data_IF_363016628570
#
_entry.id   IF_363016628570
#
_cell.length_a   1.000
_cell.length_b   1.000
_cell.length_c   1.000
_cell.angle_alpha   90.00
_cell.angle_beta   90.00
_cell.angle_gamma   90.00
#
_symmetry.space_group_name_H-M   'P 1'
#
loop_
_entity.id
_entity.type
_entity.pdbx_description
1 polymer ?
#
# COMPACT_ATOMS: atom_id res chain seq x y z
N UNK A 1 -6.37 -8.91 -2.53
CA UNK A 1 -8.19 -8.33 -2.77
C UNK A 1 -8.24 -7.44 -2.70
N UNK A 2 -9.30 -6.52 -3.36
CA UNK A 2 -9.69 -4.91 -2.94
C UNK A 2 -9.43 -3.96 -3.64
N UNK A 3 -8.93 -2.93 -3.17
CA UNK A 3 -7.87 -1.62 -4.28
C UNK A 3 -9.17 -0.70 -4.48
N UNK A 4 -9.66 -0.09 -5.24
CA UNK A 4 -10.35 0.84 -5.68
C UNK A 4 -11.53 0.14 -6.57
N UNK A 5 -12.54 0.03 -5.72
CA UNK A 5 -14.00 -0.42 -5.59
C UNK A 5 -14.99 0.37 -6.67
N UNK A 6 -15.75 -0.48 -7.42
CA UNK A 6 -16.84 0.61 -8.33
C UNK A 6 -17.82 0.13 -6.81
N UNK A 7 -18.88 1.14 -7.05
CA UNK A 7 -19.83 1.40 -5.74
C UNK A 7 -20.51 -0.41 -6.19
N UNK A 8 -20.87 -0.99 -6.87
CA UNK A 8 -21.47 -1.83 -7.23
C UNK A 8 -20.66 -3.36 -6.62
N UNK A 9 -19.59 -3.11 -7.09
CA UNK A 9 -18.21 -4.10 -6.38
C UNK A 9 -18.10 -3.95 -4.82
N UNK A 10 -18.33 -2.66 -4.38
CA UNK A 10 -18.48 -2.08 -2.81
C UNK A 10 -19.62 -3.26 -2.08
N UNK A 11 -20.77 -3.04 -2.72
CA UNK A 11 -21.97 -3.56 -2.21
C UNK A 11 -21.98 -5.02 -1.77
N UNK A 12 -21.52 -5.43 -2.80
CA UNK A 12 -21.13 -6.73 -3.13
C UNK A 12 -20.28 -7.40 -1.99
N UNK A 13 -18.79 -6.84 -1.77
CA UNK A 13 -17.93 -7.21 -0.47
C UNK A 13 -18.79 -6.77 0.78
N UNK A 14 -19.63 -5.74 1.26
CA UNK A 14 -20.23 -5.26 2.31
C UNK A 14 -21.59 -6.40 2.06
N UNK A 15 -21.98 -7.05 1.47
CA UNK A 15 -22.38 -8.45 1.67
C UNK A 15 -21.85 -9.18 2.19
N UNK A 16 -20.68 -10.11 1.69
CA UNK A 16 -19.93 -11.04 1.60
C UNK A 16 -19.02 -10.64 3.06
N UNK A 17 -19.06 -9.68 3.50
CA UNK A 17 -18.20 -9.53 4.71
C UNK A 17 -19.44 -9.71 5.60
N UNK A 18 -20.40 -9.47 6.04
CA UNK A 18 -21.62 -9.19 6.63
C UNK A 18 -22.55 -10.72 6.91
N UNK A 19 -21.97 -11.27 6.41
CA UNK A 19 -23.15 -13.04 5.77
C UNK A 19 -22.24 -14.20 5.98
N UNK A 20 -22.39 -14.08 7.20
CA UNK A 20 -21.68 -15.72 8.09
C UNK A 20 -21.88 -16.87 6.84
N UNK A 21 -22.68 -17.08 6.46
CA UNK A 21 -22.90 -17.87 5.34
C UNK A 21 -22.44 -17.96 3.97
N UNK A 22 -22.06 -16.57 3.75
CA UNK A 22 -21.29 -16.51 1.96
C UNK A 22 -20.41 -16.27 2.59
N UNK A 23 -19.47 -15.60 3.71
CA UNK A 23 -17.70 -15.47 3.86
C UNK A 23 -17.09 -16.76 3.45
N UNK A 24 -17.26 -18.42 3.63
CA UNK A 24 -16.70 -19.26 3.67
C UNK A 24 -17.04 -19.81 2.14
N UNK A 25 -18.21 -19.41 1.52
CA UNK A 25 -17.79 -19.46 -0.10
C UNK A 25 -17.10 -18.79 -0.65
N UNK A 26 -16.85 -17.29 -0.47
CA UNK A 26 -16.16 -16.39 -1.30
C UNK A 26 -14.82 -17.02 -0.85
N UNK A 27 -14.75 -17.17 0.57
CA UNK A 27 -12.66 -17.95 1.42
C UNK A 27 -12.62 -19.07 0.09
N UNK A 28 -13.32 -19.47 0.20
CA UNK A 28 -13.30 -20.95 -0.61
C UNK A 28 -12.44 -20.96 -1.97
N UNK A 29 -13.17 -19.94 -3.25
CA UNK A 29 -13.53 -19.34 -4.17
C UNK A 29 -11.87 -18.70 -4.19
N UNK A 30 -11.35 -17.73 -3.12
CA UNK A 30 -10.00 -17.19 -3.14
C UNK A 30 -9.13 -17.92 -2.36
N UNK A 31 -9.70 -19.02 -2.16
CA UNK A 31 -8.21 -20.31 -1.67
C UNK A 31 -7.77 -20.98 -3.76
N UNK A 32 -9.01 -21.47 -3.76
CA UNK A 32 -9.08 -22.34 -5.14
C UNK A 32 -8.21 -21.17 -5.87
N UNK A 33 -8.59 -20.10 -6.17
CA UNK A 33 -7.83 -19.38 -7.50
C UNK A 33 -6.94 -18.80 -7.21
N UNK A 34 -5.71 -19.17 -5.95
CA UNK A 34 -4.55 -18.75 -5.39
C UNK A 34 -3.88 -19.88 -5.96
N UNK A 35 -4.37 -21.44 -5.81
CA UNK A 35 -3.57 -22.94 -5.97
C UNK A 35 -3.58 -22.71 -7.24
N UNK A 36 -5.06 -22.46 -8.34
CA UNK A 36 -4.75 -22.87 -9.84
C UNK A 36 -4.04 -21.96 -10.52
N UNK A 37 -3.63 -20.58 -9.55
CA UNK A 37 -3.00 -20.03 -10.21
C UNK A 37 -0.87 -19.57 -10.09
N UNK A 38 -0.84 -20.44 -8.80
CA UNK A 38 0.27 -21.09 -8.15
C UNK A 38 1.11 -19.84 -7.10
N UNK A 39 -0.27 -18.88 -6.99
CA UNK A 39 0.33 -18.41 -5.80
C UNK A 39 0.82 -18.75 -4.27
N UNK A 40 1.75 -17.46 -3.93
CA UNK A 40 2.04 -17.75 -2.72
C UNK A 40 1.62 -17.71 -1.74
N UNK A 41 0.17 -16.59 -2.04
CA UNK A 41 -0.65 -16.83 -0.85
C UNK A 41 -1.83 -15.38 -1.62
N UNK A 42 -2.16 -14.15 -0.74
CA UNK A 42 -3.40 -12.87 -0.68
C UNK A 42 -2.90 -12.25 0.05
N UNK A 43 -2.91 -10.70 -0.29
CA UNK A 43 -2.75 -9.35 -0.29
C UNK A 43 -4.38 -8.83 0.06
N UNK A 44 -4.91 -8.43 1.28
CA UNK A 44 -5.90 -8.18 1.42
C UNK A 44 -5.88 -6.40 1.25
N UNK A 45 -6.37 -5.87 0.53
CA UNK A 45 -6.62 -4.47 0.50
C UNK A 45 -7.91 -3.85 0.19
N UNK A 46 -8.91 -3.83 0.84
CA UNK A 46 -9.81 -3.39 1.45
C UNK A 46 -9.82 -2.18 2.01
N UNK A 47 -10.07 -0.94 1.48
CA UNK A 47 -9.66 0.14 2.08
C UNK A 47 -11.17 1.07 2.17
N UNK A 48 -10.99 1.65 3.22
CA UNK A 48 -11.79 3.06 3.55
C UNK A 48 -13.17 2.55 4.18
N UNK A 49 -13.97 2.99 3.06
CA UNK A 49 -15.68 2.56 3.54
C UNK A 49 -15.76 1.21 3.32
N UNK A 50 -14.73 0.49 2.41
CA UNK A 50 -14.70 -1.19 2.35
C UNK A 50 -14.59 -1.92 3.19
N UNK A 51 -13.82 -1.27 4.15
CA UNK A 51 -13.67 -2.24 5.45
C UNK A 51 -15.27 -1.63 6.43
N UNK A 52 -16.42 -2.61 6.58
CA UNK A 52 -17.17 -2.85 6.83
C UNK A 52 -17.44 -3.59 8.03
N UNK A 53 -18.77 -3.79 8.42
CA UNK A 53 -19.15 -5.42 9.46
C UNK A 53 -18.60 -6.54 8.95
N UNK A 54 -18.02 -7.40 9.68
CA UNK A 54 -17.66 -9.06 9.14
C UNK A 54 -16.38 -8.78 8.62
N UNK A 55 -15.15 -7.37 8.41
CA UNK A 55 -14.07 -7.78 7.66
C UNK A 55 -13.49 -8.23 8.50
N UNK A 56 -13.45 -8.47 10.19
CA UNK A 56 -12.34 -8.84 10.75
C UNK A 56 -12.29 -10.44 11.08
N UNK A 57 -13.71 -10.83 10.97
CA UNK A 57 -14.01 -12.33 11.09
C UNK A 57 -13.61 -13.05 9.27
N UNK A 58 -13.83 -12.30 8.39
CA UNK A 58 -13.46 -12.55 7.25
C UNK A 58 -11.87 -12.92 7.21
N UNK A 59 -11.00 -12.05 7.80
CA UNK A 59 -9.47 -12.05 7.80
C UNK A 59 -9.50 -13.40 8.71
N UNK A 60 -10.15 -13.56 9.57
CA UNK A 60 -9.38 -14.72 10.56
C UNK A 60 -9.91 -15.77 9.59
N UNK A 61 -11.06 -16.15 9.59
CA UNK A 61 -11.30 -17.38 8.46
C UNK A 61 -10.52 -17.49 7.36
N UNK A 62 -10.16 -16.37 6.62
CA UNK A 62 -9.18 -16.27 5.59
C UNK A 62 -8.37 -17.13 5.53
N UNK A 63 -7.44 -16.29 7.08
CA UNK A 63 -6.19 -16.82 7.40
C UNK A 63 -6.33 -18.45 7.38
N UNK A 64 -7.25 -18.63 8.09
CA UNK A 64 -8.03 -20.39 8.68
C UNK A 64 -7.28 -21.03 7.76
N UNK A 65 -7.41 -20.64 6.33
CA UNK A 65 -8.28 -21.81 5.41
C UNK A 65 -7.04 -21.57 4.52
N UNK A 66 -6.28 -20.53 4.52
CA UNK A 66 -4.61 -19.84 3.40
C UNK A 66 -3.66 -21.38 4.16
N UNK A 67 -3.54 -21.36 5.67
CA UNK A 67 -2.37 -21.34 6.51
C UNK A 67 -2.84 -23.14 6.01
N UNK A 68 -4.10 -23.56 6.23
CA UNK A 68 -4.05 -24.77 5.83
C UNK A 68 -4.11 -25.64 4.31
N UNK A 69 -3.58 -24.32 3.61
CA UNK A 69 -3.13 -24.61 2.18
C UNK A 69 -2.11 -24.16 2.29
N UNK A 70 -1.19 -23.77 2.83
CA UNK A 70 0.53 -23.89 3.21
C UNK A 70 0.39 -21.91 2.29
N UNK A 71 -0.63 -21.09 2.20
CA UNK A 71 -0.39 -20.13 1.55
C UNK A 71 -0.36 -19.28 2.41
N UNK A 72 0.21 -17.68 2.52
CA UNK A 72 0.56 -17.00 3.24
C UNK A 72 -1.03 -15.61 3.10
N UNK A 73 -0.84 -14.79 4.29
CA UNK A 73 -2.26 -13.99 3.87
C UNK A 73 -1.40 -12.34 4.38
N UNK A 74 -1.17 -11.19 3.44
CA UNK A 74 -1.07 -9.78 3.99
C UNK A 74 -1.95 -9.04 3.80
N UNK A 75 -1.66 -7.75 4.37
CA UNK A 75 -2.84 -6.37 3.75
C UNK A 75 -1.85 -5.15 3.42
N UNK A 76 -2.56 -4.22 2.63
CA UNK A 76 -2.05 -2.66 3.10
C UNK A 76 -2.80 -2.10 3.49
N UNK A 77 -2.35 -1.14 4.44
CA UNK A 77 -3.24 -0.09 5.52
C UNK A 77 -2.46 1.34 4.90
N UNK A 78 -3.81 2.16 5.02
CA UNK A 78 -3.39 3.75 5.23
C UNK A 78 -2.36 3.86 6.15
N UNK A 79 -1.52 4.85 5.71
CA UNK A 79 0.22 5.42 6.39
C UNK A 79 -0.41 5.72 8.05
N UNK A 80 -1.46 6.29 8.78
CA UNK A 80 -1.69 6.79 9.55
C UNK A 80 -3.05 6.49 10.21
N UNK A 81 -3.88 5.48 9.39
CA UNK A 81 -5.01 4.95 9.92
C UNK A 81 -5.33 3.46 10.24
N UNK A 82 -5.78 3.05 11.55
CA UNK A 82 -6.31 1.72 11.91
C UNK A 82 -8.18 1.90 12.24
N UNK A 83 -8.92 0.99 10.51
CA UNK A 83 -9.55 1.33 10.65
C UNK A 83 -10.42 0.83 11.88
N UNK A 84 -11.39 1.37 12.81
CA UNK A 84 -12.02 0.73 13.94
C UNK A 84 -12.32 -0.66 13.73
N UNK A 85 -13.19 -0.92 12.74
CA UNK A 85 -13.71 -2.43 12.89
C UNK A 85 -12.69 -3.57 12.63
N UNK A 86 -11.25 -3.25 12.41
CA UNK A 86 -10.58 -4.23 12.65
C UNK A 86 -10.08 -4.41 14.15
N UNK A 87 -10.14 -5.61 14.34
CA UNK A 87 -9.97 -6.05 16.13
C UNK A 87 -8.48 -6.60 16.08
N UNK A 88 -8.19 -6.53 17.29
CA UNK A 88 -6.22 -6.92 17.47
C UNK A 88 -5.80 -8.32 16.95
N UNK A 89 -6.91 -9.44 16.93
CA UNK A 89 -6.95 -10.78 15.88
C UNK A 89 -6.92 -10.79 15.12
N UNK A 90 -7.74 -9.76 14.27
CA UNK A 90 -7.63 -9.76 12.37
C UNK A 90 -6.12 -9.26 12.17
N UNK A 91 -5.84 -7.91 12.74
CA UNK A 91 -4.36 -7.52 12.64
C UNK A 91 -3.41 -8.49 12.56
N UNK A 92 -3.47 -9.20 13.77
CA UNK A 92 -2.61 -10.38 14.34
C UNK A 92 -2.50 -11.25 13.64
N UNK A 93 -3.77 -11.50 12.58
CA UNK A 93 -3.78 -13.09 11.62
C UNK A 93 -2.67 -12.38 10.11
N UNK A 94 -2.68 -11.17 10.28
CA UNK A 94 -1.94 -11.01 9.05
C UNK A 94 0.02 -11.61 9.14
N UNK A 95 0.66 -12.49 8.23
CA UNK A 95 1.71 -12.21 7.83
C UNK A 95 2.84 -11.21 8.24
N UNK A 96 2.70 -10.26 7.43
CA UNK A 96 3.09 -8.85 7.25
C UNK A 96 1.93 -7.39 6.71
N UNK A 97 1.79 -6.23 6.82
CA UNK A 97 1.25 -5.14 6.84
C UNK A 97 2.12 -4.39 5.82
N UNK A 98 1.42 -4.02 4.67
CA UNK A 98 1.98 -2.92 3.97
C UNK A 98 1.90 -1.88 4.51
N UNK A 99 2.43 -0.97 4.76
CA UNK A 99 1.92 0.55 5.25
C UNK A 99 2.00 1.43 3.89
N UNK A 100 0.78 1.83 3.63
CA UNK A 100 0.77 2.98 2.08
C UNK A 100 1.27 4.22 2.93
N UNK A 101 2.25 4.62 2.56
CA UNK A 101 3.34 5.89 2.90
C UNK A 101 2.92 6.71 1.83
N UNK A 102 1.67 7.13 1.22
CA UNK A 102 1.82 7.67 0.08
C UNK A 102 0.16 8.16 -0.31
N UNK A 103 0.14 9.10 -1.02
CA UNK A 103 -1.06 9.43 -0.78
C UNK A 103 -1.89 10.60 -0.29
N UNK A 104 -0.79 11.27 0.64
CA UNK A 104 -1.56 12.19 1.83
C UNK A 104 -2.22 13.48 0.79
N UNK A 105 -1.80 13.76 -0.47
CA UNK A 105 -2.49 14.46 -1.66
C UNK A 105 -2.79 14.46 -2.87
N UNK A 106 -3.29 14.78 -3.41
CA UNK A 106 -3.40 14.06 -4.79
C UNK A 106 -4.86 14.85 -5.80
N UNK A 107 -5.70 14.28 -6.14
CA UNK A 107 -6.61 14.77 -7.02
C UNK A 107 -7.92 15.41 -6.17
N UNK A 108 -8.13 14.41 -4.71
CA UNK A 108 -9.24 14.43 -3.83
C UNK A 108 -8.83 15.95 -3.07
N UNK A 109 -7.79 16.52 -3.18
CA UNK A 109 -7.60 17.64 -2.93
C UNK A 109 -6.12 18.82 -4.01
N UNK A 110 -7.07 18.78 -4.90
CA UNK A 110 -6.33 19.67 -5.85
C UNK A 110 -5.94 20.99 -5.37
N UNK A 111 -6.61 22.01 -4.88
CA UNK A 111 -6.53 23.10 -4.10
C UNK A 111 -5.46 23.27 -3.38
N UNK A 112 -4.29 22.33 -2.90
CA UNK A 112 -3.46 22.36 -1.74
C UNK A 112 -2.01 21.05 -2.35
N UNK A 113 -1.32 21.74 -3.42
CA UNK A 113 -0.46 21.49 -3.69
C UNK A 113 0.48 21.21 -3.06
N UNK A 114 1.48 19.70 -3.06
CA UNK A 114 2.22 19.21 -2.14
C UNK A 114 2.79 17.58 -2.21
N UNK A 115 3.70 17.07 -1.47
CA UNK A 115 4.50 16.16 -1.50
C UNK A 115 3.66 14.87 -0.80
N UNK A 116 3.09 13.82 -2.05
CA UNK A 116 2.12 13.15 -0.99
C UNK A 116 2.93 11.96 0.07
N UNK A 117 4.20 12.02 -0.61
CA UNK A 117 4.47 10.97 0.41
C UNK A 117 6.09 11.64 0.56
N UNK A 118 6.32 12.32 1.44
CA UNK A 118 7.69 12.76 2.24
C UNK A 118 8.01 11.66 3.13
N UNK A 119 9.56 11.96 3.20
CA UNK A 119 10.19 11.50 4.08
C UNK A 119 9.30 11.06 5.65
N UNK A 120 9.29 12.79 5.88
CA UNK A 120 8.34 13.25 7.49
C UNK A 120 7.20 12.22 7.17
N UNK A 121 6.14 11.96 6.56
CA UNK A 121 4.64 11.11 6.20
C UNK A 121 5.07 10.07 6.66
N UNK A 122 6.71 9.32 6.21
CA UNK A 122 6.91 7.87 6.51
C UNK A 122 7.25 7.48 7.41
N UNK A 123 7.82 8.58 8.50
CA UNK A 123 8.18 8.35 9.57
C UNK A 123 7.24 8.11 10.65
N UNK A 124 5.88 9.60 10.67
CA UNK A 124 4.75 9.30 11.34
C UNK A 124 4.04 8.39 11.11
N UNK A 125 4.00 7.33 9.78
CA UNK A 125 3.32 5.97 9.25
C UNK A 125 4.28 5.29 10.12
N UNK A 126 5.36 5.22 10.46
CA UNK A 126 6.37 4.06 10.99
C UNK A 126 5.63 4.31 12.85
N UNK A 127 5.99 5.26 13.05
CA UNK A 127 5.76 5.72 14.62
C UNK A 127 3.97 5.22 14.85
N UNK A 128 3.03 5.91 13.95
CA UNK A 128 1.54 5.32 14.29
C UNK A 128 1.56 3.67 14.07
N UNK A 129 2.37 2.55 13.54
CA UNK A 129 1.75 1.40 12.87
C UNK A 129 2.24 1.15 14.25
N UNK A 130 4.11 1.12 14.75
CA UNK A 130 5.04 0.54 15.47
C UNK A 130 4.50 0.92 16.54
N UNK A 131 4.37 2.33 17.30
CA UNK A 131 4.64 2.95 18.38
C UNK A 131 2.98 2.95 19.14
N UNK A 132 2.27 3.46 18.06
CA UNK A 132 1.10 3.76 18.56
C UNK A 132 -0.47 2.35 18.48
N UNK A 133 0.02 1.73 17.73
CA UNK A 133 -1.13 0.47 17.67
C UNK A 133 -0.21 -0.48 17.80
N UNK A 134 1.17 -0.53 18.10
CA UNK A 134 1.70 -1.94 18.71
C UNK A 134 1.96 -2.80 17.96
N UNK A 135 2.28 -2.60 16.65
CA UNK A 135 2.38 -3.73 15.60
C UNK A 135 4.26 -3.92 15.57
N UNK A 136 4.37 -5.19 16.02
CA UNK A 136 5.97 -5.55 15.67
C UNK A 136 6.32 -5.11 14.20
N UNK A 137 7.53 -4.48 14.32
CA UNK A 137 7.94 -3.72 13.52
C UNK A 137 8.14 -5.30 12.04
N UNK A 138 8.87 -6.31 12.10
CA UNK A 138 9.24 -7.46 11.55
C UNK A 138 7.87 -7.57 10.75
N UNK A 139 6.79 -7.07 11.09
CA UNK A 139 5.68 -7.58 10.28
C UNK A 139 5.14 -6.55 9.55
N UNK A 140 5.82 -4.79 9.16
CA UNK A 140 5.90 -3.66 9.16
C UNK A 140 6.53 -4.18 7.29
N UNK A 141 5.81 -3.47 6.29
CA UNK A 141 6.65 -2.96 5.70
C UNK A 141 6.54 -1.51 5.20
N UNK A 142 7.37 -0.73 4.76
CA UNK A 142 7.00 0.45 4.24
C UNK A 142 6.71 0.83 2.49
N UNK A 143 5.45 1.42 2.22
CA UNK A 143 5.37 1.64 1.32
C UNK A 143 5.68 3.24 0.54
N UNK A 144 6.27 2.85 -0.49
CA UNK A 144 6.75 3.89 -1.47
C UNK A 144 6.47 4.16 -3.12
N UNK A 145 5.79 5.34 -3.29
CA UNK A 145 5.44 5.64 -4.29
C UNK A 145 6.32 5.55 -5.70
N UNK A 146 6.30 5.22 -6.89
CA UNK A 146 6.97 5.33 -8.16
C UNK A 146 6.29 5.97 -9.38
N UNK A 147 5.46 6.88 -8.39
CA UNK A 147 4.71 7.95 -9.18
C UNK A 147 4.36 9.37 -8.22
N UNK A 148 3.97 10.12 -9.21
CA UNK A 148 3.87 11.42 -8.30
C UNK A 148 2.60 11.97 -9.06
N UNK A 149 2.62 13.26 -8.84
CA UNK A 149 0.71 13.97 -8.73
C UNK A 149 1.17 15.80 -9.44
N UNK A 150 0.62 15.79 -10.74
CA UNK A 150 0.59 17.19 -11.27
C UNK A 150 -0.21 17.82 -10.76
N UNK A 151 -0.06 19.05 -9.81
CA UNK A 151 -0.83 20.55 -9.90
C UNK A 151 -1.18 21.25 -10.88
N UNK A 152 -1.89 21.28 -11.94
CA UNK A 152 -1.95 21.49 -12.96
C UNK A 152 -3.15 22.90 -12.28
N UNK A 153 -3.77 22.81 -11.86
CA UNK A 153 -4.81 24.11 -11.04
C UNK A 153 -5.31 23.42 -10.05
N UNK A 154 -5.95 24.76 -9.44
CA UNK A 154 -6.91 24.32 -7.83
C UNK A 154 -8.00 23.11 -8.27
N UNK A 155 -8.32 22.56 -9.61
CA UNK A 155 -9.03 22.02 -9.67
C UNK A 155 -8.69 20.26 -10.64
N UNK A 156 -7.65 20.26 -10.98
CA UNK A 156 -7.31 18.93 -11.98
C UNK A 156 -5.74 18.71 -11.20
N UNK A 157 -5.50 17.54 -11.14
CA UNK A 157 -4.54 17.15 -10.83
C UNK A 157 -4.24 15.62 -11.66
N UNK A 158 -3.19 15.50 -11.72
CA UNK A 158 -2.95 14.40 -13.09
C UNK A 158 -2.09 13.67 -12.36
N UNK A 159 -2.07 12.16 -12.28
CA UNK A 159 -0.80 11.59 -12.37
C UNK A 159 0.28 11.49 -13.25
N UNK A 160 1.49 10.63 -12.76
CA UNK A 160 2.54 10.52 -13.62
C UNK A 160 3.78 9.57 -12.97
N UNK A 161 4.00 8.73 -14.02
CA UNK A 161 4.81 7.97 -13.99
C UNK A 161 6.69 8.22 -13.34
N UNK A 162 6.94 7.83 -12.45
CA UNK A 162 8.91 8.32 -12.13
C UNK A 162 9.52 7.78 -13.22
N UNK A 163 9.42 7.30 -14.00
CA UNK A 163 10.17 6.54 -15.19
C UNK A 163 9.70 7.62 -16.51
N UNK A 164 8.38 8.36 -16.29
CA UNK A 164 8.25 9.63 -17.41
C UNK A 164 9.12 10.65 -17.12
N UNK A 165 9.16 10.99 -15.85
CA UNK A 165 9.63 12.39 -15.04
C UNK A 165 11.45 12.33 -15.59
N UNK A 166 11.95 10.82 -15.52
CA UNK A 166 13.34 10.41 -15.58
C UNK A 166 13.95 10.77 -17.11
N UNK A 167 12.49 10.32 -18.13
CA UNK A 167 12.87 10.48 -19.74
C UNK A 167 12.73 11.97 -20.03
N UNK A 168 12.08 12.77 -18.96
CA UNK A 168 12.12 14.06 -19.88
C UNK A 168 13.32 14.42 -19.23
N UNK A 169 14.06 14.48 -18.44
CA UNK A 169 15.56 14.84 -17.82
C UNK A 169 15.99 13.95 -16.90
N UNK A 170 16.86 13.76 -16.70
CA UNK A 170 17.59 12.77 -16.20
C UNK A 170 18.15 13.10 -14.73
N UNK A 171 18.37 14.38 -14.60
CA UNK A 171 18.42 15.14 -13.52
C UNK A 171 17.27 15.36 -12.98
N UNK A 172 15.92 14.42 -13.03
CA UNK A 172 14.85 14.90 -12.10
C UNK A 172 14.78 13.31 -11.68
N UNK A 173 15.63 12.73 -11.35
CA UNK A 173 16.06 11.51 -11.15
C UNK A 173 16.10 11.48 -9.79
N UNK A 174 17.30 12.54 -9.10
CA UNK A 174 17.20 12.86 -7.61
C UNK A 174 16.36 14.46 -7.22
N UNK A 175 15.61 14.39 -8.02
CA UNK A 175 14.17 15.49 -6.97
C UNK A 175 12.92 15.13 -6.78
N UNK A 176 12.66 15.71 -5.65
CA UNK A 176 11.03 15.33 -5.33
C UNK A 176 10.05 16.01 -5.80
N UNK A 177 10.56 16.78 -6.72
CA UNK A 177 9.86 17.99 -7.49
C UNK A 177 10.11 18.75 -8.14
N UNK A 178 9.74 19.05 -9.53
CA UNK A 178 9.91 19.98 -10.69
C UNK A 178 8.09 20.91 -10.97
N UNK A 179 8.10 22.26 -10.94
CA UNK A 179 7.48 22.60 -10.62
C UNK A 179 6.26 21.90 -10.05
N UNK A 180 4.95 22.47 -10.37
CA UNK A 180 3.89 21.54 -9.99
C UNK A 180 3.51 20.15 -9.56
N UNK A 181 5.24 19.75 -10.09
CA UNK A 181 4.98 18.13 -10.26
C UNK A 181 5.95 17.38 -8.60
N UNK A 182 4.69 16.64 -7.82
CA UNK A 182 5.42 16.19 -7.04
C UNK A 182 5.47 14.33 -6.58
N UNK A 183 6.28 13.61 -6.42
CA UNK A 183 6.66 12.74 -6.41
C UNK A 183 8.36 12.25 -5.64
N UNK A 184 8.81 11.09 -5.29
CA UNK A 184 10.08 10.91 -5.20
C UNK A 184 11.18 10.54 -5.85
N UNK A 185 12.38 11.35 -5.53
CA UNK A 185 13.46 10.74 -5.86
C UNK A 185 14.47 10.25 -5.55
N UNK A 186 15.44 9.66 -6.09
CA UNK A 186 16.80 8.42 -5.59
C UNK A 186 16.93 8.93 -4.08
N UNK A 187 17.35 10.00 -3.92
CA UNK A 187 17.90 10.50 -2.13
C UNK A 187 16.82 10.34 -1.59
N UNK A 188 15.28 10.66 -1.52
CA UNK A 188 13.95 10.42 -0.47
C UNK A 188 13.40 8.88 -0.49
N UNK A 189 13.94 8.41 -1.73
CA UNK A 189 13.80 6.56 -1.34
C UNK A 189 14.79 6.00 -0.75
N UNK A 190 16.00 6.33 -1.00
CA UNK A 190 17.37 5.76 -0.23
C UNK A 190 17.18 5.86 1.35
N UNK A 191 16.69 7.52 1.82
CA UNK A 191 16.18 7.74 3.02
C UNK A 191 15.08 7.06 3.74
N UNK A 192 14.08 6.71 2.84
CA UNK A 192 12.59 5.55 3.38
C UNK A 192 13.43 4.34 3.41
N UNK A 193 14.70 4.02 2.75
CA UNK A 193 15.03 2.43 2.55
C UNK A 193 15.55 2.41 4.11
N UNK A 194 16.68 3.48 4.49
CA UNK A 194 17.56 3.35 5.64
C UNK A 194 16.34 3.39 7.29
N UNK A 195 15.26 4.31 6.88
CA UNK A 195 14.01 4.30 8.01
C UNK A 195 13.56 2.90 7.82
N UNK A 196 13.03 2.16 6.56
CA UNK A 196 12.64 0.91 6.96
C UNK A 196 13.45 -0.39 7.30
N UNK A 197 14.47 -0.32 7.31
CA UNK A 197 15.68 -1.20 7.44
C UNK A 197 16.23 -1.27 8.90
N UNK A 198 16.04 0.21 9.94
CA UNK A 198 16.18 0.53 10.70
C UNK A 198 14.89 -0.02 11.78
N UNK A 199 13.77 -0.12 11.34
CA UNK A 199 12.66 -0.10 11.97
C UNK A 199 11.62 -1.24 11.71
N UNK A 200 11.43 -1.86 10.50
CA UNK A 200 10.52 -2.84 9.69
C UNK A 200 11.51 -3.19 9.25
N UNK A 201 10.53 -4.83 8.13
CA UNK A 201 10.72 -5.46 7.69
C UNK A 201 11.36 -5.29 6.19
N UNK A 202 10.86 -4.08 5.27
CA UNK A 202 11.26 -4.14 4.53
C UNK A 202 10.38 -3.21 3.93
N UNK A 203 10.80 -2.98 2.13
CA UNK A 203 9.54 -1.44 1.00
C UNK A 203 8.70 -2.72 0.38
N UNK A 204 7.59 -2.13 0.14
CA UNK A 204 6.72 -2.02 -0.31
C UNK A 204 6.61 -1.11 -1.79
N UNK A 205 6.36 -1.50 -3.03
CA UNK A 205 6.28 -0.42 -4.36
C UNK A 205 5.02 -0.44 -4.44
N UNK A 206 4.25 1.02 -4.89
CA UNK A 206 3.37 0.90 -5.87
C UNK A 206 3.80 1.86 -7.01
N UNK A 207 4.13 1.75 -8.22
CA UNK A 207 4.22 0.48 -8.76
C UNK A 207 5.17 0.16 -9.36
N UNK A 208 5.76 -1.15 -9.59
CA UNK A 208 7.26 -1.56 -10.16
C UNK A 208 6.94 -1.30 -11.72
N UNK A 209 5.66 -1.04 -12.71
CA UNK A 209 5.81 -0.80 -14.10
C UNK A 209 5.88 0.81 -14.24
N UNK A 210 6.20 1.61 -13.57
CA UNK A 210 6.00 2.70 -13.04
C UNK A 210 7.26 3.17 -13.09
N UNK A 211 8.52 2.59 -13.00
CA UNK A 211 9.64 2.83 -12.51
C UNK A 211 10.67 3.31 -13.72
N UNK A 212 11.67 4.01 -13.54
CA UNK A 212 12.87 3.74 -14.92
C UNK A 212 13.58 2.82 -15.57
N UNK A 213 13.50 2.16 -16.22
CA UNK A 213 13.81 1.03 -16.75
C UNK A 213 15.77 1.07 -17.40
N UNK A 214 16.24 2.36 -16.79
CA UNK A 214 17.86 2.77 -16.60
C UNK A 214 18.32 2.75 -15.20
N UNK A 215 19.46 3.10 -15.28
CA UNK A 215 20.41 3.41 -14.48
C UNK A 215 20.00 4.33 -13.58
N UNK A 216 18.98 5.16 -13.75
CA UNK A 216 18.08 6.05 -12.78
C UNK A 216 16.93 5.42 -12.03
N UNK A 217 17.11 3.71 -12.41
CA UNK A 217 15.58 2.88 -11.25
C UNK A 217 15.54 3.35 -9.94
N UNK A 218 14.48 3.83 -9.47
CA UNK A 218 13.88 3.35 -7.98
C UNK A 218 14.47 1.96 -7.37
N UNK A 219 14.06 1.06 -8.35
CA UNK A 219 14.18 -0.43 -7.64
C UNK A 219 15.56 -0.75 -7.97
N UNK A 220 16.40 -0.16 -8.45
CA UNK A 220 17.96 -0.07 -8.27
C UNK A 220 18.25 0.83 -7.02
N UNK A 221 17.81 1.77 -6.78
CA UNK A 221 18.25 2.54 -5.89
C UNK A 221 17.72 1.79 -4.38
N UNK A 222 16.89 1.02 -4.26
CA UNK A 222 16.40 0.21 -3.40
C UNK A 222 17.37 -0.57 -2.83
N UNK A 223 17.30 -1.65 -4.11
CA UNK A 223 18.18 -2.90 -3.92
C UNK A 223 19.58 -2.38 -3.56
N UNK A 224 19.97 -1.29 -4.16
CA UNK A 224 21.69 -1.38 -3.21
C UNK A 224 22.26 -0.90 -1.85
N UNK A 225 20.81 -0.48 -1.50
CA UNK A 225 20.62 0.22 -0.13
C UNK A 225 20.42 -0.80 1.31
N UNK A 226 19.34 -1.88 0.43
CA UNK A 226 19.35 -3.24 1.22
C UNK A 226 20.41 -3.78 1.02
#
# INVERSE_FOLDING_TARGET
>A
AGGALSSSTSDIWKNFLANSQDRPILIEKIVQYSKDNNLDGVDVDLEWSHVTEGYSDFVIELKEKLAANSLGMTAAFPSETKYSLITSEALNAFDFINIMAYDYTGPWNASSPGQHSSLNHAQRGVNYWKNIIGVNGEKLTLGVPFYGYNFESSTTVNSFTYGSMVASSVSNADRDNVGNKYYNGRPTIRDKVKLAAETMSGIMIWELGQDSFTEYSLLETIHKKY
#
